data_IF_061198650250
#
_entry.id   IF_061198650250
#
_cell.length_a   1.000
_cell.length_b   1.000
_cell.length_c   1.000
_cell.angle_alpha   90.00
_cell.angle_beta   90.00
_cell.angle_gamma   90.00
#
_symmetry.space_group_name_H-M   'P 1'
#
loop_
_entity.id
_entity.type
_entity.pdbx_description
1 polymer ?
#
# COMPACT_ATOMS: atom_id res chain seq x y z
N UNK A 1 -35.89 -26.84 -40.06
CA UNK A 1 -35.14 -25.38 -39.81
C UNK A 1 -33.73 -26.20 -39.88
N UNK A 2 -33.12 -25.49 -40.67
CA UNK A 2 -31.46 -25.72 -41.26
C UNK A 2 -30.52 -25.35 -39.71
N UNK A 3 -29.71 -25.98 -39.18
CA UNK A 3 -29.01 -25.40 -38.42
C UNK A 3 -27.84 -24.85 -39.11
N UNK A 4 -27.16 -23.94 -38.79
CA UNK A 4 -26.06 -23.34 -39.40
C UNK A 4 -25.02 -23.77 -38.58
N UNK A 5 -24.37 -24.79 -39.01
CA UNK A 5 -23.32 -25.25 -38.20
C UNK A 5 -22.13 -23.76 -38.27
N UNK A 6 -21.80 -23.25 -37.20
CA UNK A 6 -20.71 -22.64 -37.29
C UNK A 6 -19.52 -23.27 -37.34
N UNK A 7 -18.76 -23.46 -38.48
CA UNK A 7 -17.54 -24.29 -38.10
C UNK A 7 -16.52 -23.21 -37.59
N UNK A 8 -15.76 -23.59 -37.03
CA UNK A 8 -14.71 -23.02 -36.24
C UNK A 8 -13.35 -23.64 -37.90
N UNK A 9 -12.79 -22.44 -38.42
CA UNK A 9 -11.95 -22.63 -39.07
C UNK A 9 -10.73 -23.34 -38.16
N UNK A 10 -10.19 -24.63 -38.86
CA UNK A 10 -9.09 -25.09 -38.42
C UNK A 10 -7.78 -24.97 -38.73
N UNK A 11 -7.69 -23.96 -39.92
CA UNK A 11 -6.86 -23.68 -40.48
C UNK A 11 -6.00 -22.66 -39.42
N UNK A 12 -4.42 -23.05 -39.06
CA UNK A 12 -4.03 -22.88 -38.21
C UNK A 12 -3.12 -21.37 -38.42
N UNK A 13 -3.19 -21.06 -39.85
CA UNK A 13 -3.04 -19.51 -40.02
C UNK A 13 -3.44 -18.52 -39.40
N UNK A 14 -5.19 -18.35 -39.29
CA UNK A 14 -5.90 -17.64 -39.60
C UNK A 14 -6.07 -17.92 -37.89
N UNK A 15 -5.86 -18.94 -37.15
CA UNK A 15 -5.49 -18.85 -35.77
C UNK A 15 -4.99 -17.83 -35.16
N UNK A 16 -3.41 -18.19 -35.69
CA UNK A 16 -2.08 -17.23 -35.37
C UNK A 16 -2.57 -15.74 -35.74
N UNK A 17 -3.18 -15.21 -36.63
CA UNK A 17 -3.67 -13.96 -37.24
C UNK A 17 -4.59 -13.32 -36.13
N UNK A 18 -5.41 -14.28 -35.34
CA UNK A 18 -6.68 -13.75 -34.60
C UNK A 18 -5.93 -13.79 -33.09
N UNK A 19 -5.14 -14.61 -33.10
CA UNK A 19 -4.61 -14.55 -31.37
C UNK A 19 -3.23 -13.25 -31.38
N UNK A 20 -2.38 -13.19 -32.64
CA UNK A 20 -1.33 -12.29 -32.42
C UNK A 20 -2.50 -10.79 -32.33
N UNK A 21 -3.72 -10.93 -33.09
CA UNK A 21 -4.48 -9.14 -32.62
C UNK A 21 -4.92 -8.95 -31.45
N UNK A 22 -5.39 -10.33 -30.60
CA UNK A 22 -5.65 -10.72 -29.51
C UNK A 22 -4.61 -9.84 -28.54
N UNK A 23 -3.48 -10.57 -28.28
CA UNK A 23 -2.44 -10.45 -27.72
C UNK A 23 -1.94 -8.94 -27.99
N UNK A 24 -1.99 -8.19 -29.30
CA UNK A 24 -1.52 -7.03 -29.45
C UNK A 24 -2.49 -6.12 -28.78
N UNK A 25 -4.06 -6.13 -28.30
CA UNK A 25 -4.80 -5.47 -27.68
C UNK A 25 -5.01 -5.45 -26.58
N UNK A 26 -4.59 -6.66 -26.01
CA UNK A 26 -4.20 -6.51 -24.67
C UNK A 26 -2.97 -5.75 -24.20
N UNK A 27 -2.07 -6.12 -24.89
CA UNK A 27 -0.52 -5.53 -24.73
C UNK A 27 -1.13 -4.04 -24.54
N UNK A 28 -1.96 -3.78 -25.77
CA UNK A 28 -2.37 -2.41 -26.24
C UNK A 28 -2.60 -1.57 -24.77
N UNK A 29 -3.92 -2.58 -24.12
CA UNK A 29 -4.74 -1.96 -23.35
C UNK A 29 -3.92 -1.62 -21.75
N UNK A 30 -2.87 -3.07 -21.64
CA UNK A 30 -1.95 -2.93 -20.69
C UNK A 30 -1.07 -1.35 -20.62
N UNK A 31 -0.58 -1.20 -21.53
CA UNK A 31 0.24 -0.20 -21.59
C UNK A 31 -0.65 1.00 -21.68
N UNK A 32 -1.92 1.32 -21.76
CA UNK A 32 -2.68 2.34 -21.46
C UNK A 32 -3.27 2.52 -19.90
N UNK A 33 -3.58 1.21 -19.70
CA UNK A 33 -3.31 1.01 -18.51
C UNK A 33 -2.54 1.39 -16.76
N UNK A 34 -1.88 0.97 -17.25
CA UNK A 34 -0.15 1.83 -16.98
C UNK A 34 0.36 3.39 -17.02
N UNK A 35 -0.12 3.78 -17.69
CA UNK A 35 -0.51 5.53 -18.45
C UNK A 35 -1.35 6.17 -17.50
N UNK A 36 -2.73 5.51 -17.35
CA UNK A 36 -3.76 5.78 -16.30
C UNK A 36 -3.95 6.05 -15.18
N UNK A 37 -3.00 4.77 -14.58
CA UNK A 37 -2.50 4.22 -13.21
C UNK A 37 -1.48 4.95 -13.10
N UNK A 38 -0.41 5.52 -13.79
CA UNK A 38 1.02 6.30 -13.19
C UNK A 38 0.46 7.32 -12.59
N UNK A 39 0.36 7.32 -11.05
CA UNK A 39 0.30 8.67 -10.14
C UNK A 39 2.11 8.24 -8.95
N UNK A 40 3.03 9.13 -9.77
CA UNK A 40 3.92 8.69 -9.55
C UNK A 40 4.45 9.30 -8.27
N UNK A 41 3.80 10.45 -7.87
CA UNK A 41 3.64 10.94 -6.39
C UNK A 41 2.75 10.21 -5.54
N UNK A 42 3.95 9.88 -4.20
CA UNK A 42 3.37 9.27 -3.41
C UNK A 42 2.90 9.89 -1.71
N UNK A 43 4.24 11.18 -1.51
CA UNK A 43 3.58 11.99 -0.65
C UNK A 43 5.21 12.71 -0.68
N UNK A 44 4.95 13.64 0.50
CA UNK A 44 6.02 14.61 0.50
C UNK A 44 6.48 14.08 2.52
N UNK A 45 7.77 14.65 2.59
CA UNK A 45 8.31 14.80 3.79
C UNK A 45 8.50 16.22 4.23
N UNK A 46 7.15 16.68 4.33
CA UNK A 46 6.95 18.22 5.33
C UNK A 46 8.03 18.35 6.32
N UNK A 47 9.21 19.66 6.29
CA UNK A 47 9.27 20.07 7.72
C UNK A 47 10.95 20.91 7.58
N UNK A 48 11.46 21.15 6.11
CA UNK A 48 12.38 21.46 6.17
C UNK A 48 12.48 22.82 6.44
N UNK A 49 13.24 23.99 6.60
CA UNK A 49 13.13 25.49 6.90
C UNK A 49 13.76 26.08 5.51
N UNK A 50 14.82 25.15 5.54
CA UNK A 50 15.58 25.86 4.11
C UNK A 50 15.80 24.36 2.80
N UNK A 51 16.61 24.83 1.95
CA UNK A 51 16.93 23.66 1.08
C UNK A 51 16.92 22.33 1.46
N UNK A 52 17.29 21.58 1.13
CA UNK A 52 17.69 20.12 1.70
C UNK A 52 19.07 20.30 0.61
N UNK A 53 20.51 20.23 1.34
CA UNK A 53 21.28 19.71 1.41
C UNK A 53 22.64 18.52 0.63
N UNK A 54 22.11 17.43 1.75
CA UNK A 54 22.15 16.17 1.61
C UNK A 54 21.05 15.02 1.54
N UNK A 55 21.26 13.89 1.65
CA UNK A 55 20.44 12.84 1.86
C UNK A 55 21.00 11.87 2.20
N UNK A 56 20.61 10.93 2.96
CA UNK A 56 21.25 9.27 3.60
C UNK A 56 20.17 8.75 3.68
N UNK A 57 20.79 7.52 2.78
CA UNK A 57 19.98 6.14 2.94
C UNK A 57 20.39 5.17 3.90
N UNK A 58 19.77 4.60 5.37
CA UNK A 58 20.33 3.54 6.34
C UNK A 58 20.56 2.27 5.42
N UNK A 59 21.39 1.83 4.94
CA UNK A 59 21.72 0.53 4.33
C UNK A 59 20.96 -0.73 5.00
N UNK A 60 21.51 -0.86 6.35
CA UNK A 60 20.67 -2.00 7.24
C UNK A 60 19.09 -1.83 7.60
N UNK A 61 18.70 -0.66 7.47
CA UNK A 61 16.83 -0.75 7.20
C UNK A 61 16.93 0.15 6.50
N UNK A 62 15.92 -0.47 5.96
CA UNK A 62 15.03 0.46 4.47
C UNK A 62 14.15 1.78 5.22
N UNK A 63 13.96 1.48 5.98
CA UNK A 63 12.44 2.19 6.62
C UNK A 63 13.24 4.54 7.54
N UNK A 64 14.10 4.18 6.97
CA UNK A 64 14.97 5.15 7.83
C UNK A 64 16.00 5.54 7.25
N UNK A 65 15.89 7.04 6.47
CA UNK A 65 16.32 8.45 5.84
C UNK A 65 17.04 9.15 6.73
N UNK A 66 17.91 9.40 6.51
CA UNK A 66 18.64 11.18 6.80
C UNK A 66 18.19 12.04 6.09
N UNK A 67 18.45 13.53 6.27
CA UNK A 67 18.57 14.50 5.52
C UNK A 67 18.90 15.78 5.97
N UNK A 68 20.21 16.78 5.65
CA UNK A 68 20.74 17.41 6.15
C UNK A 68 19.87 18.37 5.52
N UNK A 69 19.74 19.84 6.09
CA UNK A 69 19.22 21.48 5.29
C UNK A 69 20.75 22.06 6.13
N UNK A 70 20.53 23.18 5.41
CA UNK A 70 21.98 24.49 5.75
C UNK A 70 21.21 25.37 7.29
N UNK A 71 20.48 24.43 7.91
CA UNK A 71 20.13 25.27 9.01
C UNK A 71 21.05 25.40 10.09
N UNK A 72 22.29 24.80 10.34
CA UNK A 72 22.80 24.58 11.49
C UNK A 72 22.43 23.15 11.67
N UNK A 73 21.56 22.23 11.91
CA UNK A 73 21.49 21.17 12.24
C UNK A 73 21.76 19.83 11.62
N UNK A 74 22.49 18.96 13.03
CA UNK A 74 22.67 17.81 11.94
C UNK A 74 21.49 16.88 11.80
N UNK A 75 21.76 16.65 10.45
CA UNK A 75 20.64 15.99 9.93
C UNK A 75 19.43 15.51 10.28
N UNK A 76 18.53 15.38 9.63
CA UNK A 76 16.97 15.31 10.43
C UNK A 76 16.73 13.63 9.42
N UNK A 77 15.96 13.05 10.96
CA UNK A 77 16.04 11.64 11.04
C UNK A 77 14.48 11.50 10.36
N UNK A 78 13.82 10.29 9.40
CA UNK A 78 12.78 10.45 9.02
C UNK A 78 12.94 8.85 9.01
N UNK A 79 11.27 8.35 9.07
CA UNK A 79 10.83 7.13 9.32
C UNK A 79 10.00 7.24 7.80
N UNK A 80 9.78 6.53 6.95
CA UNK A 80 9.54 5.96 5.93
C UNK A 80 8.05 5.46 5.80
N UNK A 81 7.60 4.88 6.59
CA UNK A 81 6.60 3.92 6.69
C UNK A 81 5.35 5.16 7.33
N UNK A 82 5.78 5.74 8.19
CA UNK A 82 4.54 7.30 8.19
C UNK A 82 5.00 8.96 7.89
N UNK A 83 6.02 8.76 6.62
CA UNK A 83 6.73 10.11 6.44
C UNK A 83 6.69 11.19 7.36
N UNK A 84 7.39 10.85 8.99
CA UNK A 84 7.49 11.64 9.98
C UNK A 84 8.73 11.71 10.78
N UNK A 85 9.06 12.87 10.85
CA UNK A 85 10.65 13.22 11.15
C UNK A 85 10.46 12.61 12.59
N UNK A 86 11.11 11.72 13.05
CA UNK A 86 11.50 10.97 14.17
C UNK A 86 12.58 12.16 15.27
N UNK A 87 13.63 12.93 14.69
CA UNK A 87 14.53 13.47 15.49
C UNK A 87 14.80 14.71 14.74
N UNK A 88 15.32 15.66 15.46
CA UNK A 88 16.20 16.92 14.97
C UNK A 88 17.48 16.06 15.68
N UNK A 89 18.77 16.33 15.23
CA UNK A 89 20.00 16.46 15.96
C UNK A 89 20.10 17.60 16.33
N UNK A 90 20.45 18.41 16.72
CA UNK A 90 21.22 19.72 17.32
C UNK A 90 22.98 19.86 16.92
N UNK A 91 23.67 20.30 16.62
CA UNK A 91 24.86 20.50 16.68
C UNK A 91 25.79 20.01 17.59
N UNK A 92 25.04 20.73 19.03
CA UNK A 92 26.13 20.78 19.89
C UNK A 92 26.20 19.61 20.50
N UNK A 93 27.22 18.92 20.02
CA UNK A 93 28.65 18.21 20.70
C UNK A 93 29.55 18.16 20.44
N UNK A 94 30.32 19.47 20.56
CA UNK A 94 31.46 19.99 20.81
C UNK A 94 31.58 21.91 22.06
N UNK A 95 30.78 22.07 22.08
CA UNK A 95 30.30 22.98 23.44
C UNK A 95 29.32 22.79 23.89
N UNK A 96 29.39 23.05 25.55
CA UNK A 96 28.01 22.84 26.25
C UNK A 96 27.29 24.29 26.28
N UNK A 97 26.38 24.19 26.02
CA UNK A 97 25.15 25.71 26.93
C UNK A 97 23.82 24.66 27.03
N UNK A 98 23.05 24.98 28.01
CA UNK A 98 21.89 25.23 28.14
C UNK A 98 20.84 25.55 27.39
N UNK A 99 19.93 24.93 26.36
CA UNK A 99 18.97 25.51 26.43
C UNK A 99 17.88 24.97 26.10
N UNK A 100 16.61 24.80 26.99
CA UNK A 100 15.46 23.95 27.04
C UNK A 100 14.67 24.46 26.13
N UNK A 101 14.38 23.13 25.10
CA UNK A 101 13.20 23.16 24.14
C UNK A 101 12.25 22.16 24.47
N UNK A 102 11.52 21.93 24.35
CA UNK A 102 10.59 20.26 24.84
C UNK A 102 10.72 18.95 23.76
N UNK A 103 11.60 18.29 23.97
CA UNK A 103 11.97 17.31 23.84
C UNK A 103 10.86 16.41 24.75
N UNK A 104 9.83 16.47 24.63
CA UNK A 104 8.84 15.31 24.96
C UNK A 104 8.72 14.66 23.45
N UNK A 105 9.12 13.56 23.95
CA UNK A 105 8.73 12.28 22.31
C UNK A 105 7.28 12.02 23.31
N UNK A 106 6.39 12.57 22.68
CA UNK A 106 5.08 12.18 22.67
C UNK A 106 4.81 10.62 22.13
N UNK A 107 4.23 10.29 23.02
CA UNK A 107 4.52 8.90 22.91
C UNK A 107 3.63 8.36 21.40
N UNK A 108 4.04 7.13 20.60
CA UNK A 108 3.39 6.77 19.52
C UNK A 108 2.14 6.68 19.08
N UNK A 109 1.12 6.51 20.11
CA UNK A 109 -0.05 7.07 20.35
C UNK A 109 -0.58 7.95 19.76
N UNK A 110 -0.25 8.74 20.07
CA UNK A 110 -0.37 10.16 19.36
C UNK A 110 0.28 10.45 17.88
N UNK A 111 0.93 9.97 17.07
CA UNK A 111 1.21 10.03 15.60
C UNK A 111 0.57 8.66 15.25
N UNK A 112 -0.03 7.74 15.71
CA UNK A 112 -0.92 6.90 15.29
C UNK A 112 -2.34 7.52 14.83
N UNK A 113 -2.60 8.05 16.00
CA UNK A 113 -3.68 8.85 16.09
C UNK A 113 -3.90 10.04 14.86
N UNK A 114 -3.07 10.91 14.66
CA UNK A 114 -2.55 12.16 13.83
C UNK A 114 -3.31 11.14 12.01
N UNK A 115 -2.47 9.93 12.13
CA UNK A 115 -2.36 9.13 10.87
C UNK A 115 -3.93 8.54 10.63
N UNK A 116 -4.32 8.11 11.26
CA UNK A 116 -5.63 7.78 11.42
C UNK A 116 -6.91 8.39 10.89
N UNK A 117 -6.70 10.07 10.87
CA UNK A 117 -7.70 11.62 10.24
C UNK A 117 -7.04 11.97 8.96
N UNK A 118 -7.80 11.23 8.07
CA UNK A 118 -7.69 11.69 7.00
C UNK A 118 -8.34 12.20 6.15
N UNK A 119 -8.89 13.05 5.45
CA UNK A 119 -9.74 13.54 4.57
C UNK A 119 -10.39 12.79 3.19
N UNK A 120 -10.61 11.56 3.19
CA UNK A 120 -11.19 11.10 2.48
C UNK A 120 -12.51 11.25 1.57
N UNK A 121 -11.78 11.22 0.12
CA UNK A 121 -13.62 11.32 -0.94
C UNK A 121 -14.49 10.60 -0.44
N UNK A 122 -15.61 11.21 -0.48
CA UNK A 122 -16.99 10.59 0.18
C UNK A 122 -17.15 8.85 -0.66
N UNK A 123 -16.82 9.02 -1.68
CA UNK A 123 -16.96 7.83 -2.91
C UNK A 123 -16.10 6.96 -1.86
N UNK A 124 -15.03 7.22 -2.02
CA UNK A 124 -14.00 6.00 -1.37
C UNK A 124 -13.93 5.39 -0.04
N UNK A 125 -14.86 6.46 0.94
CA UNK A 125 -15.18 6.51 2.74
C UNK A 125 -16.19 5.64 2.13
N UNK A 126 -17.13 5.50 1.81
CA UNK A 126 -18.74 4.90 1.52
C UNK A 126 -18.38 3.57 1.08
N UNK A 127 -17.57 3.10 -0.34
CA UNK A 127 -17.42 1.93 -0.59
C UNK A 127 -16.44 1.07 0.27
N UNK A 128 -15.17 1.58 1.28
CA UNK A 128 -13.97 0.89 2.63
C UNK A 128 -15.14 0.72 3.38
N UNK A 129 -16.20 1.32 3.92
CA UNK A 129 -17.19 1.19 5.37
C UNK A 129 -18.02 -0.04 4.58
N UNK A 130 -18.43 -0.67 3.27
CA UNK A 130 -19.60 -1.34 2.95
C UNK A 130 -18.42 -2.98 2.46
N UNK A 131 -17.18 -2.54 2.41
CA UNK A 131 -16.01 -3.88 2.10
C UNK A 131 -16.19 -4.17 3.88
N UNK A 132 -15.72 -3.06 4.84
CA UNK A 132 -15.78 -3.39 6.29
C UNK A 132 -16.70 -4.48 6.89
N UNK A 133 -18.16 -3.53 6.82
CA UNK A 133 -19.36 -4.01 7.05
C UNK A 133 -19.51 -5.79 6.16
N UNK A 134 -19.22 -5.95 4.95
CA UNK A 134 -19.11 -7.27 4.38
C UNK A 134 -18.23 -8.19 5.19
N UNK A 135 -17.09 -7.91 5.23
CA UNK A 135 -16.08 -8.87 6.00
C UNK A 135 -16.93 -8.89 7.08
N UNK A 136 -16.92 -8.57 8.18
CA UNK A 136 -17.42 -8.27 9.55
C UNK A 136 -18.36 -9.19 9.75
N UNK A 137 -19.26 -9.00 8.50
CA UNK A 137 -21.06 -9.57 8.47
C UNK A 137 -20.42 -11.75 7.97
N UNK A 138 -19.22 -11.37 7.12
CA UNK A 138 -18.83 -12.87 7.00
C UNK A 138 -17.78 -13.55 7.99
N UNK A 139 -16.92 -13.11 8.67
CA UNK A 139 -16.90 -13.37 9.96
C UNK A 139 -17.68 -13.85 10.99
N UNK A 140 -18.75 -12.56 11.24
CA UNK A 140 -19.61 -13.21 12.41
C UNK A 140 -20.90 -14.73 11.89
N UNK A 141 -20.73 -14.72 9.94
CA UNK A 141 -21.63 -15.92 9.80
C UNK A 141 -20.78 -17.30 9.90
N UNK A 142 -19.42 -17.04 9.37
CA UNK A 142 -18.59 -18.01 9.86
C UNK A 142 -17.77 -18.20 11.51
N UNK A 143 -18.25 -17.37 12.61
CA UNK A 143 -17.85 -17.58 13.54
C UNK A 143 -19.14 -18.91 14.22
N UNK A 144 -21.14 -18.19 13.89
CA UNK A 144 -21.76 -18.85 13.95
C UNK A 144 -22.24 -20.20 13.37
N UNK A 145 -21.26 -20.41 12.50
CA UNK A 145 -20.89 -21.71 11.64
C UNK A 145 -20.60 -22.15 12.60
N UNK A 146 -18.90 -22.30 12.94
CA UNK A 146 -17.99 -22.97 13.78
C UNK A 146 -19.08 -23.31 15.19
N UNK A 147 -19.28 -22.26 16.05
CA UNK A 147 -20.10 -22.71 16.97
C UNK A 147 -21.09 -23.61 17.66
N UNK A 148 -22.10 -23.39 15.67
CA UNK A 148 -23.38 -24.61 15.91
C UNK A 148 -22.66 -26.07 14.69
N UNK A 149 -21.77 -26.13 14.75
CA UNK A 149 -20.66 -27.20 14.01
C UNK A 149 -20.12 -28.55 15.46
N UNK A 150 -20.28 -29.68 14.58
CA UNK A 150 -19.45 -30.74 15.27
C UNK A 150 -17.94 -30.51 15.62
N UNK A 151 -17.60 -30.18 17.16
CA UNK A 151 -15.89 -29.81 17.11
C UNK A 151 -14.92 -30.37 16.31
N UNK A 152 -14.40 -29.77 15.70
CA UNK A 152 -13.51 -30.51 14.53
C UNK A 152 -13.13 -30.42 13.21
N UNK A 153 -15.00 -30.59 13.18
CA UNK A 153 -15.42 -30.52 11.61
C UNK A 153 -14.77 -29.44 10.74
N UNK A 154 -14.93 -28.09 10.99
CA UNK A 154 -14.93 -27.59 10.47
C UNK A 154 -12.82 -26.82 10.63
N UNK A 155 -11.91 -26.74 9.23
CA UNK A 155 -11.14 -26.55 8.91
C UNK A 155 -10.83 -24.96 8.94
N UNK A 156 -9.90 -24.42 9.80
CA UNK A 156 -9.86 -23.38 10.23
C UNK A 156 -8.30 -22.59 9.04
N UNK A 157 -8.64 -22.17 7.96
CA UNK A 157 -7.63 -21.71 6.84
C UNK A 157 -7.57 -20.49 7.29
N UNK A 158 -6.29 -19.83 7.16
CA UNK A 158 -6.00 -18.34 7.73
C UNK A 158 -6.79 -17.79 6.00
N UNK A 159 -6.93 -16.23 6.58
CA UNK A 159 -7.71 -15.45 4.92
C UNK A 159 -6.82 -15.53 4.44
N UNK A 160 -5.51 -15.38 4.09
CA UNK A 160 -4.83 -15.36 3.48
C UNK A 160 -4.73 -16.33 2.36
N UNK A 161 -4.52 -17.95 2.92
CA UNK A 161 -5.08 -18.97 2.10
C UNK A 161 -6.22 -19.41 1.22
N UNK A 162 -7.34 -18.36 2.08
CA UNK A 162 -8.74 -18.52 1.28
C UNK A 162 -8.76 -17.82 0.12
N UNK A 163 -8.11 -16.79 -0.31
CA UNK A 163 -8.04 -16.37 -0.88
C UNK A 163 -7.05 -16.29 -2.51
N UNK A 164 -6.50 -17.56 -2.14
CA UNK A 164 -5.97 -18.06 -2.72
C UNK A 164 -6.95 -19.47 -3.53
N UNK A 165 -7.32 -18.98 -5.01
CA UNK A 165 -7.29 -20.13 -5.89
C UNK A 165 -6.53 -21.01 -5.93
N UNK A 166 -6.75 -22.23 -5.19
CA UNK A 166 -6.66 -23.44 -6.24
C UNK A 166 -7.01 -23.96 -7.60
N UNK A 167 -6.05 -23.81 -8.30
CA UNK A 167 -6.53 -24.64 -9.15
C UNK A 167 -6.17 -26.28 -9.28
N UNK A 168 -7.01 -26.18 -10.35
CA UNK A 168 -7.68 -28.10 -9.64
C UNK A 168 -6.45 -28.88 -10.19
N UNK A 169 -6.88 -30.06 -9.13
CA UNK A 169 -6.55 -31.46 -9.68
C UNK A 169 -7.81 -31.83 -10.43
#
# INVERSE_FOLDING_TARGET
>A
MRLKVISRHTDEFTRERRRRAVEYVFALNAAKLEKIFARPFVGDMDWHIDVVSCMAKKSLSLGRNFSGSMDGGLADVWDLATSVRLWKVPIATLMESDDGSDNSSQPLAVHVLKSIHKHLPKSIYKATKQIREMIECERRREERRKAHSAPGSIQNKSLRMRRISKEGE
#
